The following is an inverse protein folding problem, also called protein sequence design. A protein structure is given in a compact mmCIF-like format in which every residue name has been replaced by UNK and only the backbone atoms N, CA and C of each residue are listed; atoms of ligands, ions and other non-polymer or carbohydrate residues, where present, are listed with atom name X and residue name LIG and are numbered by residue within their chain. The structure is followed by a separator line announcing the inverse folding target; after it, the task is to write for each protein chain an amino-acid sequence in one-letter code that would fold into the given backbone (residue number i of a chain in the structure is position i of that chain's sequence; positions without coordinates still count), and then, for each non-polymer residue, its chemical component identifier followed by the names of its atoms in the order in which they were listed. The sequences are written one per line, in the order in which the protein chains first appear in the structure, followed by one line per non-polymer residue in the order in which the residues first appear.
data_IF_704413102789
#
_entry.id   IF_704413102789
#
_cell.length_a   1.000
_cell.length_b   1.000
_cell.length_c   1.000
_cell.angle_alpha   90.00
_cell.angle_beta   90.00
_cell.angle_gamma   90.00
#
_symmetry.space_group_name_H-M   'P 1'
#
loop_
_entity.id
_entity.type
_entity.pdbx_description
1 polymer ?
#
# COMPACT_ATOMS: atom_id res chain seq x y z
N UNK A 1 -8.42 2.91 65.37
CA UNK A 1 -7.90 3.82 64.11
C UNK A 1 -8.15 2.72 62.65
N UNK A 2 -9.71 2.95 62.28
CA UNK A 2 -9.70 3.53 61.14
C UNK A 2 -9.08 3.70 60.12
N UNK A 3 -9.19 2.92 58.96
CA UNK A 3 -10.53 2.88 58.40
C UNK A 3 -10.72 2.17 57.63
N UNK A 4 -12.20 1.98 57.12
CA UNK A 4 -12.73 1.22 56.06
C UNK A 4 -11.98 1.32 54.31
N UNK A 5 -12.10 0.42 53.81
CA UNK A 5 -12.51 0.67 52.57
C UNK A 5 -13.61 -0.70 52.35
N UNK A 6 -15.56 -0.42 51.88
CA UNK A 6 -16.22 -1.79 52.05
C UNK A 6 -16.54 -1.60 50.35
N UNK A 7 -16.36 -2.03 49.60
CA UNK A 7 -16.69 -2.24 48.13
C UNK A 7 -16.33 -3.83 47.51
N UNK A 8 -15.54 -4.55 48.10
CA UNK A 8 -15.66 -6.03 47.52
C UNK A 8 -17.29 -6.51 47.97
N UNK A 9 -17.88 -6.25 47.14
CA UNK A 9 -19.50 -6.78 46.62
C UNK A 9 -20.47 -6.42 45.85
N UNK A 10 -20.53 -6.44 44.56
CA UNK A 10 -21.54 -6.57 43.60
C UNK A 10 -21.24 -7.14 42.27
N UNK A 11 -20.65 -8.56 41.80
CA UNK A 11 -20.86 -8.59 40.69
C UNK A 11 -22.36 -7.90 39.74
N UNK A 12 -22.13 -6.90 38.48
CA UNK A 12 -23.28 -6.29 37.91
C UNK A 12 -24.00 -7.68 37.47
N UNK A 13 -24.89 -8.09 37.67
CA UNK A 13 -25.86 -8.59 37.47
C UNK A 13 -26.23 -7.85 35.88
N UNK A 14 -26.06 -8.19 34.65
CA UNK A 14 -26.65 -7.76 33.73
C UNK A 14 -28.20 -6.69 33.58
N UNK A 15 -28.72 -5.81 33.62
CA UNK A 15 -29.57 -4.94 33.39
C UNK A 15 -30.18 -4.81 31.97
N UNK A 16 -31.30 -5.11 31.56
CA UNK A 16 -31.65 -5.27 30.44
C UNK A 16 -31.42 -3.43 29.86
N UNK A 17 -30.54 -3.75 28.64
CA UNK A 17 -30.16 -2.79 28.01
C UNK A 17 -28.88 -2.78 27.40
N UNK A 18 -28.27 -3.66 27.70
CA UNK A 18 -27.23 -3.64 27.31
C UNK A 18 -26.72 -4.04 25.80
N UNK A 19 -26.22 -2.84 25.01
CA UNK A 19 -26.06 -3.13 23.62
C UNK A 19 -24.66 -3.44 23.18
N UNK A 20 -24.07 -4.75 24.06
CA UNK A 20 -23.14 -5.50 23.69
C UNK A 20 -23.37 -6.68 22.82
N UNK A 21 -23.59 -6.93 21.38
CA UNK A 21 -23.20 -7.91 20.96
C UNK A 21 -22.47 -8.98 21.72
N UNK A 22 -23.11 -10.31 21.80
CA UNK A 22 -22.88 -11.62 22.37
C UNK A 22 -21.04 -11.93 21.94
N UNK A 23 -20.23 -10.78 23.14
CA UNK A 23 -19.43 -11.22 23.37
C UNK A 23 -17.88 -11.95 22.15
N UNK A 24 -17.19 -11.69 21.80
CA UNK A 24 -16.17 -12.31 21.56
C UNK A 24 -15.49 -12.18 22.97
N UNK A 25 -15.00 -13.15 24.04
CA UNK A 25 -14.23 -13.32 25.02
C UNK A 25 -12.96 -13.78 24.88
N UNK A 26 -11.88 -12.20 25.15
CA UNK A 26 -10.63 -12.05 25.06
C UNK A 26 -9.73 -13.40 25.67
N UNK A 27 -10.60 -13.92 26.48
CA UNK A 27 -9.70 -14.80 27.80
C UNK A 27 -10.19 -16.44 26.85
N UNK A 28 -10.78 -16.05 26.10
CA UNK A 28 -11.47 -17.84 25.10
C UNK A 28 -10.06 -17.55 24.06
N UNK A 29 -8.91 -18.82 23.92
CA UNK A 29 -8.56 -18.94 23.01
C UNK A 29 -9.17 -19.28 21.56
N UNK A 30 -10.40 -19.96 21.15
CA UNK A 30 -11.03 -20.09 20.46
C UNK A 30 -11.48 -18.57 19.33
N UNK A 31 -11.85 -17.23 20.43
CA UNK A 31 -12.30 -16.59 19.73
C UNK A 31 -11.17 -15.37 19.37
N UNK A 32 -10.08 -15.55 19.55
CA UNK A 32 -9.28 -14.87 18.91
C UNK A 32 -7.85 -15.57 17.99
N UNK A 33 -7.97 -17.24 17.58
CA UNK A 33 -7.91 -18.01 16.70
C UNK A 33 -7.89 -17.49 15.83
N UNK A 34 -8.61 -17.11 15.01
CA UNK A 34 -9.04 -16.63 13.51
C UNK A 34 -7.64 -15.45 13.91
N UNK A 35 -7.57 -14.45 14.21
CA UNK A 35 -6.63 -13.31 14.47
C UNK A 35 -5.11 -13.95 15.00
N UNK A 36 -4.97 -14.89 15.34
CA UNK A 36 -3.86 -15.98 15.58
C UNK A 36 -3.28 -16.86 14.44
N UNK A 37 -4.36 -17.14 14.24
CA UNK A 37 -3.61 -17.88 12.26
C UNK A 37 -4.03 -17.15 11.11
N UNK A 38 -4.50 -16.17 11.08
CA UNK A 38 -4.59 -14.07 10.42
C UNK A 38 -3.12 -13.80 10.29
N UNK A 39 -2.70 -13.57 11.42
CA UNK A 39 -1.44 -12.27 11.65
C UNK A 39 0.01 -13.04 11.10
N UNK A 40 -0.08 -12.87 10.04
CA UNK A 40 1.30 -13.58 9.21
C UNK A 40 2.63 -13.69 10.76
N UNK A 41 3.15 -14.56 10.86
CA UNK A 41 4.14 -14.04 12.05
C UNK A 41 5.58 -15.17 11.21
N UNK A 42 5.63 -15.37 10.85
CA UNK A 42 6.70 -16.11 9.47
C UNK A 42 7.81 -15.29 10.16
N UNK A 43 7.91 -13.96 10.62
CA UNK A 43 8.78 -13.17 10.44
C UNK A 43 9.82 -12.51 9.34
N UNK A 44 8.91 -12.98 8.20
CA UNK A 44 9.28 -12.76 6.76
C UNK A 44 9.44 -10.95 7.05
N UNK A 45 10.28 -10.09 6.87
CA UNK A 45 10.50 -8.83 6.48
C UNK A 45 9.58 -8.66 4.95
N UNK A 46 8.36 -7.78 4.98
CA UNK A 46 7.53 -7.92 4.15
C UNK A 46 8.14 -6.55 3.13
N UNK A 47 8.69 -7.11 1.52
CA UNK A 47 9.40 -6.17 0.99
C UNK A 47 8.26 -5.41 -0.07
N UNK A 48 7.74 -3.86 0.53
CA UNK A 48 7.12 -3.48 -0.36
C UNK A 48 8.30 -2.93 -1.18
N UNK A 49 7.38 -2.82 -2.49
CA UNK A 49 8.05 -2.63 -3.80
C UNK A 49 7.58 -2.07 -4.89
N UNK A 50 6.35 -0.86 -4.20
CA UNK A 50 5.54 0.05 -5.23
C UNK A 50 6.55 0.56 -6.75
N UNK A 51 5.97 -0.04 -7.74
CA UNK A 51 6.46 0.24 -9.12
C UNK A 51 5.95 1.65 -9.51
N UNK A 52 7.22 2.96 -10.00
CA UNK A 52 7.61 4.01 -9.75
C UNK A 52 7.96 4.53 -10.93
N UNK A 53 7.11 5.65 -11.88
CA UNK A 53 7.68 6.41 -13.07
C UNK A 53 8.41 7.33 -12.98
N UNK A 54 9.30 7.63 -13.69
CA UNK A 54 9.95 9.02 -13.65
C UNK A 54 8.98 9.94 -14.79
N UNK A 55 8.20 10.98 -14.56
CA UNK A 55 7.29 11.81 -15.21
C UNK A 55 7.98 13.11 -16.14
N UNK A 56 9.33 13.63 -15.14
CA UNK A 56 9.60 14.80 -15.95
C UNK A 56 11.21 14.62 -15.98
N UNK A 57 11.55 13.57 -16.03
CA UNK A 57 13.08 12.83 -17.16
C UNK A 57 14.05 12.79 -16.06
N UNK A 58 14.31 13.60 -14.91
CA UNK A 58 15.51 13.56 -14.34
C UNK A 58 15.99 12.29 -13.33
N UNK A 59 15.01 11.37 -13.34
CA UNK A 59 15.63 10.26 -12.33
C UNK A 59 14.13 10.06 -12.06
N UNK A 60 14.60 8.91 -10.94
CA UNK A 60 13.51 8.66 -9.74
C UNK A 60 13.45 9.39 -8.54
N UNK A 61 13.12 10.09 -8.22
CA UNK A 61 13.32 10.53 -6.64
C UNK A 61 12.17 9.82 -5.52
N UNK A 62 13.07 10.12 -4.51
CA UNK A 62 11.86 9.87 -3.73
C UNK A 62 12.38 10.61 -2.06
N UNK A 63 10.98 10.57 -1.13
CA UNK A 63 11.43 11.61 0.33
C UNK A 63 11.23 9.68 1.16
N UNK A 64 11.46 10.47 2.34
CA UNK A 64 12.01 9.69 3.34
C UNK A 64 10.58 9.69 4.70
N UNK A 65 11.07 8.89 5.18
CA UNK A 65 9.93 9.36 6.23
C UNK A 65 9.66 10.31 7.02
N UNK A 66 8.69 10.88 7.59
CA UNK A 66 8.20 12.20 8.34
C UNK A 66 7.44 12.19 9.18
N UNK A 67 7.15 10.69 10.18
CA UNK A 67 6.80 10.47 11.26
C UNK A 67 4.59 10.60 10.54
N UNK A 68 4.10 11.69 11.47
CA UNK A 68 2.71 11.21 10.93
C UNK A 68 2.52 12.67 10.07
N UNK A 69 3.70 13.42 9.71
CA UNK A 69 3.81 14.71 8.86
C UNK A 69 4.26 14.10 7.33
N UNK A 70 4.35 13.19 7.05
CA UNK A 70 4.68 12.82 6.04
C UNK A 70 3.66 11.87 5.02
N UNK A 71 4.02 10.66 4.49
CA UNK A 71 3.12 9.74 3.79
C UNK A 71 2.86 8.30 4.45
N UNK A 72 1.56 8.57 4.86
CA UNK A 72 1.37 6.93 5.80
C UNK A 72 0.89 6.41 4.66
N UNK A 73 0.82 5.20 4.54
CA UNK A 73 -0.17 3.93 3.45
C UNK A 73 0.04 2.92 4.03
N UNK A 74 -1.14 2.01 3.72
CA UNK A 74 -1.12 0.71 3.66
C UNK A 74 -0.72 -0.40 2.72
N UNK A 75 0.97 -0.47 2.69
CA UNK A 75 1.47 -0.89 1.39
C UNK A 75 1.58 -2.80 1.43
N UNK A 76 0.72 -3.27 2.68
CA UNK A 76 0.53 -4.83 2.48
C UNK A 76 -0.76 -5.26 2.74
N UNK A 77 -1.73 -4.21 2.39
CA UNK A 77 -3.05 -4.62 2.87
C UNK A 77 -3.86 -4.97 4.73
N UNK A 78 -3.36 -5.00 5.44
CA UNK A 78 -3.12 -5.39 6.24
C UNK A 78 -4.44 -4.70 7.35
N UNK A 79 -4.65 -3.38 6.73
CA UNK A 79 -5.65 -1.74 7.54
C UNK A 79 -4.47 -1.34 8.33
N UNK A 80 -3.60 -1.44 8.15
CA UNK A 80 -2.63 -0.28 8.91
C UNK A 80 -1.51 0.43 7.96
N UNK A 81 -1.95 1.93 8.11
CA UNK A 81 -1.02 2.53 7.29
C UNK A 81 -0.18 3.07 8.09
N UNK A 82 1.20 2.90 7.42
CA UNK A 82 2.82 2.88 8.47
C UNK A 82 2.84 4.07 7.70
N UNK A 83 4.19 5.04 8.20
CA UNK A 83 4.87 6.25 7.74
C UNK A 83 6.37 5.52 6.82
N UNK A 84 6.27 6.22 5.65
CA UNK A 84 7.14 5.16 4.41
C UNK A 84 7.66 6.13 3.77
N UNK A 85 8.71 5.73 3.03
CA UNK A 85 9.41 6.45 1.53
C UNK A 85 8.79 6.61 0.50
N UNK A 86 8.42 8.02 0.03
CA UNK A 86 7.32 8.06 -0.79
C UNK A 86 8.03 8.94 -2.42
N UNK A 87 7.28 8.57 -3.06
CA UNK A 87 7.24 8.76 -4.68
C UNK A 87 7.34 10.44 -4.47
N UNK A 88 8.78 11.31 -4.80
CA UNK A 88 8.71 12.44 -5.11
C UNK A 88 7.58 13.39 -6.31
N UNK A 89 8.49 14.13 -7.17
CA UNK A 89 7.70 14.67 -8.11
C UNK A 89 6.97 13.80 -9.27
N UNK A 90 7.88 12.32 -9.13
CA UNK A 90 7.14 11.26 -9.91
C UNK A 90 5.65 10.85 -9.30
N UNK A 91 5.45 9.29 -9.89
CA UNK A 91 3.82 8.95 -9.58
C UNK A 91 4.11 7.18 -9.60
N UNK A 92 3.34 7.00 -8.90
CA UNK A 92 3.18 5.47 -8.83
C UNK A 92 2.08 5.00 -9.53
N UNK A 93 2.57 3.46 -10.52
CA UNK A 93 1.57 2.85 -11.24
C UNK A 93 0.39 1.97 -9.99
N UNK A 94 -0.52 2.58 -10.47
CA UNK A 94 -1.76 2.13 -9.52
C UNK A 94 -2.81 1.74 -10.83
N UNK A 95 -3.61 0.86 -9.83
CA UNK A 95 -4.95 0.60 -10.90
C UNK A 95 -5.89 0.15 -9.42
N UNK A 96 -7.25 1.21 -9.58
CA UNK A 96 -8.38 0.83 -8.57
C UNK A 96 -9.05 -0.44 -8.95
N UNK A 97 -9.08 -1.20 -8.34
CA UNK A 97 -9.34 -3.18 -8.13
C UNK A 97 -10.72 -3.17 -7.43
N UNK A 98 -11.03 -2.11 -6.77
CA UNK A 98 -12.05 -2.59 -6.10
C UNK A 98 -13.23 -1.44 -6.43
N UNK A 99 -13.20 -0.69 -7.50
CA UNK A 99 -13.94 0.33 -7.82
C UNK A 99 -14.37 1.27 -6.70
N UNK A 100 -13.82 2.11 -6.02
CA UNK A 100 -13.88 2.63 -4.96
C UNK A 100 -13.92 4.26 -5.37
N UNK A 101 -12.74 4.15 -6.61
CA UNK A 101 -12.78 5.62 -6.92
C UNK A 101 -11.47 6.15 -6.32
N UNK A 102 -10.72 5.41 -5.20
CA UNK A 102 -9.49 6.25 -4.33
C UNK A 102 -8.27 4.19 -4.61
N UNK A 103 -7.06 4.83 -4.31
CA UNK A 103 -6.28 4.02 -4.05
C UNK A 103 -5.88 4.14 -2.75
N UNK A 104 -5.99 3.09 -1.83
CA UNK A 104 -5.92 2.73 -0.70
C UNK A 104 -5.44 2.07 0.20
N UNK A 105 -4.41 0.63 -0.85
CA UNK A 105 -3.79 -0.17 0.01
C UNK A 105 -3.02 -0.11 -1.07
N UNK A 106 -1.63 -1.06 -0.93
CA UNK A 106 -0.85 -2.32 -2.11
C UNK A 106 -1.38 -3.41 -2.88
N UNK A 107 -2.27 -3.58 -2.23
CA UNK A 107 -3.32 -4.08 -3.47
C UNK A 107 -3.32 -3.61 -4.56
N UNK A 108 -3.28 -2.43 -4.59
CA UNK A 108 -4.13 -1.74 -5.63
C UNK A 108 -2.79 -0.61 -6.25
N UNK A 109 -1.41 -1.06 -5.93
CA UNK A 109 0.03 -0.52 -6.41
C UNK A 109 0.59 -2.25 -7.37
N UNK A 110 0.61 -0.96 -8.44
CA UNK A 110 2.15 -2.39 -8.55
C UNK A 110 3.09 -2.84 -8.14
N UNK A 111 3.35 -3.90 -7.04
CA UNK A 111 4.03 -4.21 -6.36
C UNK A 111 3.95 -5.81 -5.97
N UNK A 112 4.34 -6.57 -4.70
CA UNK A 112 4.55 -7.53 -3.90
C UNK A 112 3.21 -8.13 -3.46
N UNK A 113 2.46 -6.96 -2.96
CA UNK A 113 1.30 -7.02 -2.71
C UNK A 113 0.46 -7.04 -3.72
N UNK A 114 0.25 -7.04 -4.96
CA UNK A 114 -1.12 -7.15 -6.24
C UNK A 114 -0.75 -8.88 -5.96
N UNK A 115 -2.13 -8.85 -6.47
CA UNK A 115 -2.54 -10.34 -6.46
C UNK A 115 -3.18 -10.66 -7.71
N UNK A 116 -2.03 -11.94 -8.09
CA UNK A 116 -1.87 -11.99 -9.53
C UNK A 116 -2.71 -12.96 -10.39
N UNK A 117 -3.52 -13.31 -10.91
CA UNK A 117 -4.16 -14.09 -11.57
C UNK A 117 -4.04 -15.81 -11.38
N UNK A 118 -3.29 -15.96 -10.74
CA UNK A 118 -3.01 -17.34 -10.13
C UNK A 118 -3.33 -17.55 -8.65
N UNK A 119 -3.77 -16.26 -8.12
CA UNK A 119 -4.11 -16.32 -6.73
C UNK A 119 -3.28 -15.88 -5.59
N UNK A 120 -1.21 -16.28 -5.60
CA UNK A 120 -0.63 -15.43 -5.43
C UNK A 120 -0.12 -14.16 -5.60
N UNK A 121 0.59 -13.79 -4.49
CA UNK A 121 1.52 -12.36 -4.77
C UNK A 121 2.11 -12.65 -5.66
N UNK A 122 2.39 -11.32 -6.39
CA UNK A 122 3.48 -10.73 -7.23
C UNK A 122 5.11 -11.09 -6.62
N UNK A 123 5.90 -11.10 -7.51
CA UNK A 123 7.47 -11.41 -6.73
C UNK A 123 8.04 -10.11 -6.53
N UNK A 124 6.77 -9.19 -7.32
CA UNK A 124 7.60 -7.54 -7.37
C UNK A 124 7.01 -6.99 -8.32
N UNK A 125 6.72 -5.47 -8.22
CA UNK A 125 5.74 -4.46 -9.02
C UNK A 125 6.21 -4.78 -10.66
N UNK A 126 7.11 -5.28 -11.02
CA UNK A 126 7.58 -5.76 -12.90
C UNK A 126 6.40 -6.90 -12.88
N UNK A 127 6.64 -8.14 -12.06
CA UNK A 127 5.76 -9.60 -12.23
C UNK A 127 4.42 -9.13 -12.11
N UNK A 128 3.71 -8.06 -11.09
CA UNK A 128 2.57 -7.70 -11.33
C UNK A 128 1.75 -6.81 -12.61
N UNK A 129 3.07 -6.21 -12.86
CA UNK A 129 2.97 -5.40 -14.37
C UNK A 129 2.65 -6.47 -15.57
N UNK A 130 3.19 -7.34 -15.82
CA UNK A 130 3.25 -8.77 -16.49
C UNK A 130 2.08 -9.49 -16.65
N UNK A 131 1.01 -9.17 -15.82
CA UNK A 131 -0.34 -9.68 -15.47
C UNK A 131 -1.14 -9.06 -16.24
N UNK A 132 -0.80 -7.74 -16.73
CA UNK A 132 -1.03 -6.58 -17.80
C UNK A 132 -1.21 -6.59 -19.01
N UNK A 133 -0.18 -7.85 -19.38
CA UNK A 133 0.76 -7.88 -20.53
C UNK A 133 -0.23 -8.64 -21.57
N UNK A 134 -1.87 -8.71 -21.70
CA UNK A 134 -2.71 -9.83 -22.23
C UNK A 134 -2.29 -10.91 -23.42
N UNK A 135 -1.89 -9.99 -24.06
CA UNK A 135 -1.12 -10.52 -25.42
C UNK A 135 0.41 -10.85 -25.77
N UNK A 136 0.85 -10.80 -24.43
CA UNK A 136 2.44 -10.98 -24.18
C UNK A 136 3.60 -11.03 -24.87
N UNK A 137 3.37 -9.93 -25.71
CA UNK A 137 4.58 -8.93 -26.53
C UNK A 137 5.84 -8.16 -25.81
N UNK A 138 5.36 -8.02 -24.40
CA UNK A 138 6.75 -7.64 -23.60
C UNK A 138 6.32 -6.14 -23.33
N UNK A 139 5.52 -5.49 -23.56
CA UNK A 139 4.75 -4.37 -23.22
C UNK A 139 3.71 -4.17 -22.84
N UNK A 140 2.78 -3.26 -22.07
CA UNK A 140 1.29 -3.13 -21.62
C UNK A 140 1.06 -1.74 -22.48
N UNK A 141 0.20 -2.59 -23.44
CA UNK A 141 -0.33 -1.13 -24.17
C UNK A 141 -1.91 -1.07 -24.35
N UNK A 142 -1.88 -0.28 -25.56
CA UNK A 142 -3.85 -0.06 -25.85
C UNK A 142 -4.24 -1.56 -26.96
N UNK A 143 -3.63 -2.40 -26.64
CA UNK A 143 -3.57 -3.13 -27.56
C UNK A 143 -4.62 -4.55 -26.02
N UNK A 144 -3.86 -4.29 -24.98
CA UNK A 144 -4.07 -4.97 -24.09
C UNK A 144 -4.92 -4.97 -23.15
N UNK A 145 -6.46 -5.92 -22.55
CA UNK A 145 -7.46 -5.39 -22.27
C UNK A 145 -6.95 -4.19 -20.40
N UNK A 146 -8.28 -3.71 -20.32
CA UNK A 146 -7.95 -2.65 -19.27
C UNK A 146 -7.07 -1.97 -19.00
N UNK A 147 -5.88 -1.53 -20.17
CA UNK A 147 -5.09 -0.69 -20.09
C UNK A 147 -5.57 0.40 -19.54
N UNK A 148 -6.72 0.98 -20.42
CA UNK A 148 -7.96 2.10 -19.54
C UNK A 148 -7.79 2.16 -18.01
N UNK A 149 -7.59 1.00 -17.66
CA UNK A 149 -8.12 1.26 -16.20
C UNK A 149 -6.61 1.51 -15.54
N UNK A 150 -5.50 1.94 -16.00
CA UNK A 150 -4.09 1.64 -15.33
C UNK A 150 -4.14 3.40 -15.15
N UNK A 151 -3.53 3.92 -14.46
CA UNK A 151 -3.63 5.29 -13.81
C UNK A 151 -1.82 5.42 -13.21
N UNK A 152 -1.34 6.81 -13.18
CA UNK A 152 -0.58 6.95 -12.53
C UNK A 152 -0.89 7.88 -11.20
N UNK A 153 -0.60 7.66 -9.56
CA UNK A 153 -0.77 8.15 -9.14
C UNK A 153 0.34 9.29 -8.51
N UNK A 154 0.04 10.46 -8.62
CA UNK A 154 0.93 11.54 -8.27
C UNK A 154 0.43 12.24 -7.12
N UNK A 155 1.01 11.74 -5.56
CA UNK A 155 0.76 12.27 -4.23
C UNK A 155 1.47 14.04 -4.59
N UNK A 156 0.43 14.59 -4.86
CA UNK A 156 0.77 16.11 -4.87
C UNK A 156 0.90 16.85 -3.45
N UNK A 157 0.63 16.08 -2.41
CA UNK A 157 0.36 16.83 -1.25
C UNK A 157 1.36 15.93 -0.19
N UNK A 158 1.28 14.87 -0.78
CA UNK A 158 2.66 13.99 0.25
C UNK A 158 1.86 13.32 1.09
N UNK A 159 0.55 12.91 1.41
CA UNK A 159 0.49 12.67 2.53
C UNK A 159 -0.29 11.02 2.32
N UNK A 160 0.39 10.13 1.64
CA UNK A 160 -0.16 8.91 1.51
C UNK A 160 -1.37 8.11 1.16
N UNK A 161 -2.90 9.65 0.96
CA UNK A 161 -4.16 9.38 0.86
C UNK A 161 -4.61 9.64 -0.53
N UNK A 162 -4.85 8.58 -1.46
CA UNK A 162 -5.53 9.36 -2.79
C UNK A 162 -6.34 10.06 -3.08
N UNK A 163 -6.55 11.40 -3.78
CA UNK A 163 -7.91 12.37 -3.71
C UNK A 163 -7.95 12.75 -5.33
N UNK A 164 -9.00 13.48 -5.16
CA UNK A 164 -9.64 14.20 -6.62
C UNK A 164 -8.15 14.78 -7.00
N UNK A 165 -8.02 14.74 -8.51
CA UNK A 165 -7.08 15.39 -8.77
C UNK A 165 -5.13 15.26 -8.92
N UNK A 166 -5.41 13.54 -8.32
CA UNK A 166 -4.01 12.92 -7.88
C UNK A 166 -3.95 12.02 -9.07
N UNK A 167 -4.52 11.44 -9.73
CA UNK A 167 -4.66 10.32 -10.29
C UNK A 167 -5.12 10.61 -11.38
N UNK A 168 -4.56 10.07 -12.78
CA UNK A 168 -3.93 10.94 -13.96
C UNK A 168 -4.13 9.80 -14.87
N UNK A 169 -4.76 9.23 -15.93
CA UNK A 169 -4.93 8.61 -16.76
C UNK A 169 -3.36 8.15 -17.96
N UNK A 170 -2.46 7.09 -18.39
CA UNK A 170 -1.67 7.23 -19.19
C UNK A 170 -1.52 8.06 -20.02
N UNK A 171 -2.65 8.47 -21.22
CA UNK A 171 -3.14 9.07 -22.18
C UNK A 171 -2.58 10.34 -21.56
N UNK A 172 -3.13 10.99 -20.31
CA UNK A 172 -2.78 12.68 -19.73
C UNK A 172 -1.37 13.00 -19.92
N UNK A 173 -0.54 11.76 -19.48
CA UNK A 173 0.88 11.92 -19.20
C UNK A 173 1.52 11.37 -20.41
N UNK A 174 0.78 11.45 -21.67
CA UNK A 174 1.89 10.66 -22.88
C UNK A 174 2.21 9.46 -22.68
N UNK A 175 2.18 8.80 -21.67
CA UNK A 175 2.31 7.26 -21.70
C UNK A 175 1.75 6.90 -23.03
N UNK A 176 2.88 5.78 -23.38
CA UNK A 176 2.14 4.91 -24.87
C UNK A 176 2.32 3.98 -24.65
N UNK A 177 3.20 3.30 -23.54
CA UNK A 177 2.99 2.15 -23.12
C UNK A 177 4.12 1.68 -21.94
N UNK A 178 3.90 0.52 -20.88
CA UNK A 178 5.23 0.41 -20.57
C UNK A 178 5.80 -0.95 -20.36
N UNK A 179 6.88 -1.17 -20.68
CA UNK A 179 7.57 -2.33 -20.73
C UNK A 179 7.82 -2.61 -19.53
N UNK A 180 7.69 -4.66 -19.99
CA UNK A 180 7.72 -5.44 -18.99
C UNK A 180 9.15 -5.75 -18.75
N UNK A 181 10.07 -5.39 -19.01
CA UNK A 181 11.25 -6.15 -19.15
C UNK A 181 11.69 -4.80 -18.27
N UNK A 182 12.93 -5.93 -17.36
CA UNK A 182 13.52 -4.79 -16.19
C UNK A 182 14.98 -5.10 -16.18
N UNK A 183 15.52 -4.82 -15.23
CA UNK A 183 16.98 -5.14 -14.81
C UNK A 183 17.18 -5.14 -13.23
N UNK A 184 17.62 -5.91 -12.54
CA UNK A 184 17.64 -6.06 -11.33
C UNK A 184 19.22 -5.01 -10.72
N UNK A 185 19.08 -3.81 -9.68
CA UNK A 185 19.73 -2.61 -9.37
C UNK A 185 19.64 -2.79 -7.95
N UNK A 186 20.88 -2.31 -7.50
CA UNK A 186 20.44 -2.21 -5.72
C UNK A 186 21.28 -0.44 -5.91
N UNK A 187 20.42 0.63 -6.04
CA UNK A 187 20.45 2.01 -5.94
C UNK A 187 20.19 2.71 -4.97
N UNK A 188 20.96 3.02 -3.97
CA UNK A 188 20.68 3.81 -3.21
C UNK A 188 20.15 5.30 -3.90
N UNK A 189 18.27 5.62 -3.66
CA UNK A 189 17.48 6.54 -3.68
C UNK A 189 17.97 8.23 -3.03
N UNK A 190 18.46 7.50 -1.64
CA UNK A 190 18.70 9.02 -0.62
C UNK A 190 17.54 8.45 0.46
N UNK A 191 17.15 9.35 0.95
CA UNK A 191 16.20 9.42 1.88
C UNK A 191 15.98 7.75 2.92
N UNK A 192 17.08 7.25 2.87
CA UNK A 192 16.40 5.48 3.05
C UNK A 192 15.74 4.71 2.03
N UNK A 193 15.51 5.05 0.93
CA UNK A 193 15.18 4.61 -0.33
C UNK A 193 15.99 3.88 -1.35
N UNK A 194 15.73 2.72 -1.48
CA UNK A 194 16.71 1.70 -2.52
C UNK A 194 15.86 1.65 -4.02
N UNK A 195 16.26 1.79 -4.95
CA UNK A 195 15.83 1.38 -5.70
C UNK A 195 16.07 -0.06 -6.54
N UNK A 196 15.50 -1.15 -6.30
CA UNK A 196 15.65 -3.01 -6.51
C UNK A 196 15.44 -3.20 -7.75
N UNK A 197 14.59 -2.65 -8.66
CA UNK A 197 14.57 -3.18 -10.36
C UNK A 197 14.40 -1.79 -11.07
N UNK A 198 14.97 -1.13 -12.12
CA UNK A 198 14.52 -0.14 -12.76
C UNK A 198 14.53 -0.92 -14.11
N UNK A 199 13.75 -0.14 -15.35
CA UNK A 199 12.72 -0.25 -16.81
C UNK A 199 12.71 0.62 -17.31
N UNK A 200 12.18 0.77 -18.15
CA UNK A 200 11.65 1.99 -19.38
C UNK A 200 10.46 2.22 -19.49
N UNK A 201 10.08 2.95 -20.16
CA UNK A 201 8.69 2.98 -20.86
C UNK A 201 8.84 4.12 -22.08
N UNK A 202 7.95 3.84 -23.25
CA UNK A 202 8.12 5.05 -24.45
C UNK A 202 6.66 5.91 -24.19
N UNK A 203 7.26 7.09 -24.37
CA UNK A 203 6.21 8.07 -24.69
C UNK A 203 5.42 8.17 -26.00
N UNK A 204 4.55 9.15 -26.39
CA UNK A 204 3.94 8.85 -27.45
C UNK A 204 4.68 9.74 -28.35
N UNK A 205 5.43 11.02 -28.22
CA UNK A 205 6.56 11.40 -28.89
C UNK A 205 8.29 10.40 -28.99
N UNK A 206 7.84 9.30 -28.72
CA UNK A 206 9.58 8.55 -28.92
C UNK A 206 10.41 8.89 -27.88
N UNK A 207 10.23 9.24 -27.51
CA UNK A 207 10.84 9.68 -25.96
C UNK A 207 10.86 8.84 -24.87
N UNK A 208 11.54 8.23 -24.13
CA UNK A 208 11.74 6.94 -23.44
C UNK A 208 12.06 7.82 -21.94
N UNK A 209 11.37 7.19 -21.34
CA UNK A 209 11.73 7.45 -19.12
C UNK A 209 11.92 6.00 -18.82
N UNK A 210 12.18 6.62 -17.24
CA UNK A 210 12.88 5.67 -16.33
C UNK A 210 10.95 4.88 -15.67
N UNK A 211 11.58 3.51 -15.24
CA UNK A 211 9.98 2.77 -14.26
C UNK A 211 11.31 2.35 -13.67
N UNK A 212 10.63 1.97 -12.57
CA UNK A 212 11.83 1.37 -10.95
C UNK A 212 10.50 0.93 -10.07
N UNK A 213 11.45 -0.17 -9.62
CA UNK A 213 10.65 -0.55 -8.50
C UNK A 213 11.43 -0.06 -7.18
N UNK A 214 11.16 0.81 -6.18
CA UNK A 214 12.01 1.21 -5.35
C UNK A 214 11.55 0.53 -3.69
N UNK A 215 12.04 0.51 -3.17
CA UNK A 215 12.01 0.03 -1.90
C UNK A 215 11.79 0.99 -0.68
N UNK A 216 10.89 1.56 -0.13
CA UNK A 216 10.76 2.53 0.60
C UNK A 216 11.02 2.22 2.01
N UNK A 217 11.84 3.08 2.36
CA UNK A 217 11.81 3.05 4.07
C UNK A 217 10.78 3.24 5.29
N UNK A 218 10.62 2.16 5.70
CA UNK A 218 9.39 2.24 6.48
C UNK A 218 9.94 2.52 8.00
N UNK A 219 8.63 3.82 8.99
CA UNK A 219 8.89 4.02 10.23
C UNK A 219 7.72 3.20 10.42
N UNK A 220 7.93 2.10 11.63
CA UNK A 220 6.73 1.65 12.25
C UNK A 220 6.13 2.07 14.15
N UNK A 221 6.91 3.16 13.99
CA UNK A 221 6.76 3.94 15.18
C UNK A 221 5.50 4.94 14.93
N UNK A 222 5.24 5.20 13.51
CA UNK A 222 4.42 6.16 12.77
C UNK A 222 3.15 5.28 12.03
N UNK A 223 2.44 4.89 12.92
CA UNK A 223 0.92 4.34 12.86
C UNK A 223 -0.23 4.67 12.64
N UNK A 224 -1.21 4.18 11.53
CA UNK A 224 -2.63 4.50 12.25
C UNK A 224 -3.31 3.46 11.36
N UNK A 225 -4.70 2.60 12.05
CA UNK A 225 -5.33 2.14 11.47
C UNK A 225 -5.82 2.82 10.18
N UNK A 226 -6.12 2.22 9.06
CA UNK A 226 -6.88 2.38 7.75
C UNK A 226 -8.43 2.99 7.93
N UNK A 227 -8.95 2.57 8.78
CA UNK A 227 -10.27 2.62 8.67
C UNK A 227 -10.56 3.27 10.14
N UNK A 228 -10.74 4.64 10.89
CA UNK A 228 -10.81 5.28 11.41
C UNK A 228 -12.08 5.06 12.74
N UNK A 229 -12.79 4.33 12.16
CA UNK A 229 -14.33 3.97 13.02
C UNK A 229 -13.43 2.60 13.75
N UNK A 230 -12.37 2.23 14.12
CA UNK A 230 -11.80 0.59 14.85
C UNK A 230 -11.56 1.67 15.97
N UNK A 231 -12.36 1.90 16.91
CA UNK A 231 -12.29 2.51 18.48
C UNK A 231 -11.73 1.36 19.32
N UNK A 232 -10.31 1.85 19.33
CA UNK A 232 -9.79 1.25 20.28
C UNK A 232 -9.88 1.54 21.55
N UNK A 233 -10.84 0.27 22.29
CA UNK A 233 -10.73 0.41 23.90
C UNK A 233 -9.03 0.82 24.66
N UNK A 234 -9.26 1.94 25.34
CA UNK A 234 -8.01 2.22 25.80
C UNK A 234 -8.63 0.65 27.10
N UNK A 235 -7.56 -0.10 27.74
CA UNK A 235 -7.20 -0.42 28.38
C UNK A 235 -6.70 -0.13 29.39
N UNK A 236 -7.47 1.01 30.44
CA UNK A 236 -6.75 1.73 31.40
C UNK A 236 -6.40 1.24 32.99
#
# INVERSE_FOLDING_TARGET
MGLDDPDLGNALTPGEGSLLLPEKNWCDPSDWKDWQDSVNRDGKYHIVDPLVLDLDGDGIETVGTQGYSGALFDHDKDGIRTSTGWAAADGLLVIDRNSDGLINNGGELFGDSTVLKDGSNAAHGYAALAESDTNSDGKVDAQDADFDKLKVWRDLNQDGVSQEGELFALAELNIQSLDVAYQDVNTRLGNGNTLAQKGSYPLTGGMNRKTGNFLPVVDHLHSRYANENRTVCHIV
#
